data_IF_864389209016
#
_entry.id   IF_864389209016
#
_cell.length_a   1.000
_cell.length_b   1.000
_cell.length_c   1.000
_cell.angle_alpha   90.00
_cell.angle_beta   90.00
_cell.angle_gamma   90.00
#
_symmetry.space_group_name_H-M   'P 1'
#
loop_
_entity.id
_entity.type
_entity.pdbx_description
1 polymer ?
#
# COMPACT_ATOMS: atom_id res chain seq x y z
N UNK A 1 0.20 16.64 17.56
CA UNK A 1 1.47 16.62 17.96
C UNK A 1 2.27 15.38 17.70
N UNK A 2 3.06 14.24 17.02
CA UNK A 2 3.10 12.91 18.18
C UNK A 2 4.87 12.83 17.77
N UNK A 3 5.07 12.58 19.44
CA UNK A 3 6.36 12.88 19.73
C UNK A 3 6.63 11.54 21.20
N UNK A 4 7.81 11.45 21.15
CA UNK A 4 7.94 10.28 21.95
C UNK A 4 7.73 11.14 23.56
N UNK A 5 6.87 10.58 24.38
CA UNK A 5 7.33 11.11 25.61
C UNK A 5 7.91 10.32 26.99
N UNK A 6 7.86 10.86 28.22
CA UNK A 6 8.02 10.26 29.48
C UNK A 6 6.91 10.15 30.00
N UNK A 7 6.57 9.08 30.32
CA UNK A 7 5.43 9.19 31.41
C UNK A 7 5.93 9.12 33.21
N UNK A 8 4.64 9.13 33.48
CA UNK A 8 4.64 9.19 35.34
C UNK A 8 5.87 8.17 36.11
N UNK A 9 5.99 6.60 35.26
CA UNK A 9 6.68 5.74 35.29
C UNK A 9 8.13 5.91 35.47
N UNK A 10 8.83 6.96 34.74
CA UNK A 10 10.02 7.85 34.72
C UNK A 10 10.61 7.87 36.22
N UNK A 11 11.79 6.99 36.25
CA UNK A 11 12.41 7.01 37.82
C UNK A 11 14.26 7.64 37.08
N UNK A 12 14.45 8.15 36.20
CA UNK A 12 15.66 9.12 35.81
C UNK A 12 16.87 7.54 35.54
N UNK A 13 16.40 6.59 35.25
CA UNK A 13 17.51 5.67 34.73
C UNK A 13 18.47 6.30 33.55
N UNK A 14 17.91 6.97 32.71
CA UNK A 14 19.10 7.49 31.76
C UNK A 14 18.99 6.40 30.82
N UNK A 15 19.01 5.13 30.63
CA UNK A 15 19.14 3.90 29.63
C UNK A 15 18.17 4.23 28.17
N UNK A 16 17.41 5.05 28.12
CA UNK A 16 16.76 5.48 26.70
C UNK A 16 17.64 7.32 26.28
N UNK A 17 18.72 7.87 27.05
CA UNK A 17 19.29 8.54 26.53
C UNK A 17 20.99 7.76 25.85
N UNK A 18 21.30 6.85 26.78
CA UNK A 18 22.45 5.96 26.24
C UNK A 18 22.43 5.72 25.25
N UNK A 19 21.07 4.73 24.48
CA UNK A 19 20.31 4.20 23.77
C UNK A 19 19.90 5.05 22.70
N UNK A 20 20.11 6.45 22.75
CA UNK A 20 19.82 7.43 21.85
C UNK A 20 20.80 7.58 20.55
N UNK A 21 20.85 7.14 19.55
CA UNK A 21 21.86 6.94 18.63
C UNK A 21 22.18 9.06 18.30
N UNK A 22 20.91 9.58 17.77
CA UNK A 22 20.84 10.92 17.68
C UNK A 22 21.00 12.14 18.59
N UNK A 23 21.29 11.65 20.02
CA UNK A 23 21.58 12.28 21.54
C UNK A 23 20.39 13.40 21.76
N UNK A 24 19.24 12.67 20.81
CA UNK A 24 17.81 13.67 21.22
C UNK A 24 16.98 13.60 22.05
N UNK A 25 17.74 12.87 23.48
CA UNK A 25 17.22 12.63 24.50
C UNK A 25 18.00 13.46 25.76
N UNK A 26 17.63 14.40 26.55
CA UNK A 26 18.39 14.56 27.78
C UNK A 26 17.55 14.09 29.19
N UNK A 27 18.27 14.78 30.18
CA UNK A 27 17.47 14.56 31.52
C UNK A 27 17.04 15.99 31.89
N UNK A 28 15.96 16.15 32.30
CA UNK A 28 14.91 17.38 33.03
C UNK A 28 14.79 16.79 34.17
N UNK A 29 14.82 17.57 35.47
CA UNK A 29 14.45 17.21 36.70
C UNK A 29 13.63 15.69 37.16
N UNK A 30 15.03 14.56 36.48
CA UNK A 30 14.70 13.55 36.80
C UNK A 30 14.27 12.67 35.87
N UNK A 31 13.61 13.54 34.73
CA UNK A 31 12.97 12.36 33.77
C UNK A 31 13.75 12.97 32.37
N UNK A 32 13.49 11.83 31.54
CA UNK A 32 13.82 12.14 30.05
C UNK A 32 12.85 12.56 29.36
N UNK A 33 13.45 13.64 28.28
CA UNK A 33 12.85 14.63 28.10
C UNK A 33 13.60 14.53 26.31
N UNK A 34 12.75 14.53 25.50
CA UNK A 34 13.12 14.65 23.70
C UNK A 34 12.68 15.56 23.21
N UNK A 35 13.49 15.64 21.47
CA UNK A 35 12.96 16.32 20.79
C UNK A 35 11.74 16.13 20.13
N UNK A 36 10.53 17.53 20.39
CA UNK A 36 9.01 17.34 20.49
C UNK A 36 8.74 16.89 18.36
N UNK A 37 9.55 17.02 17.87
CA UNK A 37 9.46 16.90 16.45
C UNK A 37 8.48 17.99 15.97
N UNK A 38 8.69 19.10 16.21
CA UNK A 38 7.96 20.30 15.37
C UNK A 38 8.27 20.66 14.06
N UNK A 39 9.50 20.67 13.58
CA UNK A 39 10.12 20.57 11.70
C UNK A 39 10.43 21.97 12.12
N UNK A 40 10.22 22.92 13.15
CA UNK A 40 11.28 24.29 12.91
C UNK A 40 12.77 24.37 12.40
N UNK A 41 13.32 23.32 12.52
CA UNK A 41 14.76 23.11 12.66
C UNK A 41 14.91 22.67 10.67
N UNK A 42 14.20 22.16 10.18
CA UNK A 42 13.99 21.72 8.97
C UNK A 42 13.42 22.89 8.15
N UNK A 43 12.27 23.70 8.18
CA UNK A 43 11.86 24.53 7.76
C UNK A 43 12.27 25.73 7.48
N UNK A 44 13.81 26.20 8.84
CA UNK A 44 14.70 27.17 8.92
C UNK A 44 15.78 26.41 7.97
N UNK A 45 16.28 25.21 7.62
CA UNK A 45 17.43 24.85 7.10
C UNK A 45 18.14 25.06 6.24
N UNK A 46 18.88 26.61 6.07
CA UNK A 46 19.22 26.80 4.45
C UNK A 46 19.70 26.03 3.27
N UNK A 47 20.50 25.01 3.58
CA UNK A 47 20.90 23.80 2.65
C UNK A 47 19.76 22.96 2.64
N UNK A 48 18.66 23.01 2.69
CA UNK A 48 17.57 21.79 3.00
C UNK A 48 18.51 20.01 3.21
N UNK A 49 19.12 20.37 4.02
CA UNK A 49 19.94 19.42 4.54
C UNK A 49 19.16 18.26 5.84
N UNK A 50 18.22 19.05 6.41
CA UNK A 50 17.24 18.66 7.26
C UNK A 50 16.18 17.94 6.31
N UNK A 51 15.68 16.75 6.28
CA UNK A 51 14.56 16.58 5.95
C UNK A 51 13.66 15.29 7.36
N UNK A 52 11.93 15.60 6.88
CA UNK A 52 11.01 14.61 7.67
C UNK A 52 11.57 13.19 7.08
N UNK A 53 11.49 12.24 7.78
CA UNK A 53 11.88 10.67 7.35
C UNK A 53 10.43 10.19 7.40
N UNK A 54 10.16 8.75 7.46
CA UNK A 54 8.75 8.14 7.20
C UNK A 54 8.00 7.61 8.50
N UNK A 55 8.97 7.80 9.68
CA UNK A 55 8.95 7.84 11.09
C UNK A 55 8.20 8.70 11.66
N UNK A 56 8.16 9.75 10.77
CA UNK A 56 7.41 10.92 11.03
C UNK A 56 8.77 11.86 11.96
N UNK A 57 9.80 11.84 12.15
CA UNK A 57 10.74 11.84 12.24
C UNK A 57 11.46 12.92 11.51
N UNK A 58 12.82 13.43 11.78
CA UNK A 58 13.72 13.95 11.23
C UNK A 58 15.18 13.68 10.92
N UNK A 59 15.98 13.78 10.15
CA UNK A 59 17.12 13.02 9.64
C UNK A 59 18.29 14.54 9.30
N UNK A 60 19.35 14.30 9.22
CA UNK A 60 19.60 15.54 9.08
C UNK A 60 20.93 14.75 8.02
N UNK A 61 20.96 15.38 6.26
CA UNK A 61 22.27 14.84 5.58
C UNK A 61 22.99 15.67 5.89
N UNK A 62 23.55 14.10 5.86
CA UNK A 62 25.72 15.02 6.25
C UNK A 62 26.16 15.78 5.20
N UNK A 63 26.10 15.49 3.73
CA UNK A 63 26.95 15.52 3.11
C UNK A 63 26.34 17.29 2.24
N UNK A 64 25.03 16.99 2.55
CA UNK A 64 24.30 18.86 2.71
C UNK A 64 24.39 19.90 3.52
N UNK A 65 24.86 19.32 4.94
CA UNK A 65 25.15 19.89 5.92
C UNK A 65 26.88 20.74 6.29
N UNK A 66 26.50 22.17 6.38
CA UNK A 66 27.39 22.70 6.43
C UNK A 66 27.89 23.25 8.23
N UNK A 67 27.15 22.78 8.83
CA UNK A 67 27.10 22.97 10.22
C UNK A 67 26.91 24.41 11.00
N UNK A 68 26.01 25.05 9.38
CA UNK A 68 25.38 26.51 10.16
C UNK A 68 25.47 27.00 11.33
N UNK A 69 24.69 26.31 12.27
CA UNK A 69 23.99 26.59 13.31
C UNK A 69 22.65 26.76 13.70
N UNK A 70 22.06 27.29 12.20
CA UNK A 70 20.80 27.83 12.14
C UNK A 70 19.80 26.98 12.98
N UNK A 71 19.77 25.64 12.42
CA UNK A 71 18.89 24.54 13.64
C UNK A 71 18.83 24.58 15.39
N UNK A 72 20.16 25.13 15.46
CA UNK A 72 20.48 24.85 16.90
C UNK A 72 19.60 26.63 17.58
N UNK A 73 19.56 27.82 16.77
CA UNK A 73 19.00 28.81 16.88
C UNK A 73 17.22 28.96 17.12
N UNK A 74 17.16 28.28 15.95
CA UNK A 74 15.77 27.88 15.80
C UNK A 74 14.96 26.84 16.54
N UNK A 75 15.57 25.90 17.65
CA UNK A 75 15.01 24.74 17.88
C UNK A 75 13.88 25.63 19.63
N UNK A 76 13.17 25.43 19.21
CA UNK A 76 12.62 26.17 20.80
C UNK A 76 12.27 25.55 21.87
N UNK A 77 12.93 24.01 21.81
CA UNK A 77 12.92 23.33 23.23
C UNK A 77 14.57 23.02 23.65
N UNK A 78 15.58 23.85 22.92
CA UNK A 78 16.77 23.79 23.02
C UNK A 78 17.14 22.65 22.88
N UNK A 79 16.88 21.34 21.69
CA UNK A 79 17.23 19.92 22.36
C UNK A 79 18.13 19.76 20.87
N UNK A 80 18.79 20.82 19.57
CA UNK A 80 19.81 20.57 19.63
C UNK A 80 20.88 21.25 19.61
N UNK A 81 22.09 20.80 19.47
CA UNK A 81 23.81 21.12 19.10
C UNK A 81 24.49 20.44 18.29
N UNK A 82 25.65 21.52 18.14
CA UNK A 82 26.28 21.02 17.19
C UNK A 82 27.79 20.45 17.70
N UNK A 83 28.47 19.31 17.54
CA UNK A 83 29.72 19.38 18.19
C UNK A 83 30.59 18.37 16.94
N UNK A 84 31.54 18.71 16.93
CA UNK A 84 32.73 18.79 15.78
C UNK A 84 31.97 18.18 14.48
N UNK A 85 31.19 19.92 14.50
CA UNK A 85 30.55 20.07 12.70
C UNK A 85 29.35 18.86 12.40
N UNK A 86 29.13 17.46 13.44
CA UNK A 86 27.97 17.47 13.45
C UNK A 86 26.55 17.49 13.96
N UNK A 87 25.60 17.43 13.55
CA UNK A 87 24.09 18.34 14.05
C UNK A 87 23.71 16.89 14.88
N UNK A 88 23.58 17.21 16.08
CA UNK A 88 22.99 16.00 16.96
C UNK A 88 21.68 16.81 17.56
N UNK A 89 20.67 16.09 18.59
CA UNK A 89 19.38 16.32 19.02
C UNK A 89 18.30 16.22 18.22
N UNK A 90 18.36 15.97 17.28
CA UNK A 90 17.47 15.37 16.45
C UNK A 90 16.57 14.42 16.32
N UNK A 91 15.71 13.99 16.83
CA UNK A 91 14.54 12.49 17.26
C UNK A 91 14.45 12.29 15.72
N UNK A 92 14.89 11.14 15.09
CA UNK A 92 15.15 10.53 13.97
C UNK A 92 13.34 9.43 14.28
N UNK A 93 12.96 9.81 15.33
CA UNK A 93 11.26 8.83 15.18
C UNK A 93 12.23 7.17 15.68
N UNK A 94 12.84 6.79 15.84
CA UNK A 94 13.33 4.90 15.72
C UNK A 94 13.03 3.96 16.54
N UNK A 95 12.06 4.86 18.21
CA UNK A 95 12.19 3.90 18.76
C UNK A 95 12.94 3.72 19.67
N UNK A 96 14.41 3.33 19.62
CA UNK A 96 15.34 3.02 20.38
C UNK A 96 15.19 3.07 21.67
N UNK A 97 14.59 4.39 22.59
CA UNK A 97 14.27 4.95 23.44
C UNK A 97 13.12 4.39 24.53
N UNK A 98 12.13 3.21 24.06
CA UNK A 98 11.21 3.14 23.89
C UNK A 98 11.60 1.37 24.54
N UNK A 99 12.48 0.93 23.78
CA UNK A 99 12.93 -0.55 23.67
C UNK A 99 13.88 -0.60 25.22
N UNK A 100 14.95 0.59 25.01
CA UNK A 100 15.58 0.89 26.34
C UNK A 100 15.41 1.07 27.46
N UNK A 101 13.71 1.56 27.37
CA UNK A 101 13.50 1.73 28.48
C UNK A 101 13.04 0.67 29.61
N UNK A 102 13.61 0.09 30.20
CA UNK A 102 13.27 -0.89 31.51
C UNK A 102 12.01 -0.73 32.21
N UNK A 103 11.99 0.20 32.61
CA UNK A 103 10.31 0.70 33.36
C UNK A 103 8.86 0.77 32.20
N UNK A 104 8.69 0.85 30.85
CA UNK A 104 8.39 1.05 30.24
C UNK A 104 7.72 2.64 30.47
N UNK A 105 8.63 3.46 30.75
CA UNK A 105 8.46 4.77 31.07
C UNK A 105 8.50 5.74 29.86
N UNK A 106 9.10 5.34 28.66
CA UNK A 106 9.14 5.87 27.68
C UNK A 106 7.96 5.80 26.10
N UNK A 107 7.53 6.09 26.03
CA UNK A 107 6.53 5.34 24.75
C UNK A 107 5.49 6.59 23.84
N UNK A 108 5.18 6.37 22.71
CA UNK A 108 4.20 7.21 21.44
C UNK A 108 3.42 7.72 22.21
N UNK A 109 3.76 9.24 22.25
CA UNK A 109 2.47 10.00 22.19
C UNK A 109 1.13 9.32 21.87
N UNK A 110 1.26 8.88 21.07
CA UNK A 110 0.11 7.44 19.94
C UNK A 110 -0.64 7.37 20.67
N UNK A 111 0.35 6.01 21.53
CA UNK A 111 0.56 5.09 21.89
C UNK A 111 -0.80 5.38 23.35
N UNK A 112 0.06 6.56 24.27
CA UNK A 112 -0.89 6.99 25.10
C UNK A 112 -2.60 7.84 24.36
N UNK A 113 -2.69 7.89 23.54
CA UNK A 113 -4.75 8.59 23.39
C UNK A 113 -5.28 7.05 23.40
N UNK A 114 -5.18 6.23 22.83
CA UNK A 114 -5.92 5.19 23.38
C UNK A 114 -5.76 4.77 24.67
N UNK A 115 -4.47 4.48 25.37
CA UNK A 115 -4.46 3.97 26.53
C UNK A 115 -4.83 4.74 27.56
N UNK A 116 -4.90 5.95 27.82
CA UNK A 116 -5.72 6.84 28.67
C UNK A 116 -6.96 7.14 28.26
N UNK A 117 -7.60 7.11 27.57
CA UNK A 117 -8.90 6.78 27.56
C UNK A 117 -9.53 5.82 28.08
N UNK A 118 -8.94 4.19 27.42
CA UNK A 118 -9.19 3.13 28.46
C UNK A 118 -8.85 3.30 29.72
N UNK A 119 -7.79 3.45 30.17
CA UNK A 119 -7.65 3.45 31.78
C UNK A 119 -8.43 4.00 32.59
N UNK A 120 -8.87 5.55 32.08
CA UNK A 120 -9.96 6.11 32.37
C UNK A 120 -11.09 5.83 32.41
N UNK A 121 -11.72 4.86 31.36
CA UNK A 121 -13.12 4.28 31.63
C UNK A 121 -12.92 3.06 32.28
N UNK A 122 -11.78 2.32 32.31
CA UNK A 122 -11.78 1.43 33.14
C UNK A 122 -11.73 1.88 35.03
N UNK A 123 -11.20 2.33 35.44
CA UNK A 123 -10.97 3.06 36.29
C UNK A 123 -12.15 3.62 37.00
N UNK A 124 -13.35 4.28 36.20
CA UNK A 124 -14.78 4.26 36.94
C UNK A 124 -15.55 3.40 37.06
N UNK A 125 -15.07 2.37 37.30
CA UNK A 125 -15.80 1.22 37.77
C UNK A 125 -17.66 1.20 37.25
N UNK A 126 -18.28 1.65 36.74
CA UNK A 126 -19.45 2.09 36.05
C UNK A 126 -20.38 0.69 36.04
N UNK A 127 -21.23 0.44 37.02
CA UNK A 127 -22.42 -0.78 36.30
C UNK A 127 -23.14 -0.76 35.35
N UNK A 128 -23.24 -0.06 34.69
CA UNK A 128 -23.51 -0.30 33.04
C UNK A 128 -22.24 0.77 32.47
N UNK A 129 -21.59 0.29 31.82
CA UNK A 129 -20.64 0.41 30.72
C UNK A 129 -21.29 2.17 30.08
N UNK A 130 -21.16 2.88 30.35
CA UNK A 130 -21.58 4.40 29.12
C UNK A 130 -20.82 3.99 27.59
N UNK A 131 -21.79 3.96 27.12
CA UNK A 131 -21.39 3.78 25.54
C UNK A 131 -20.14 5.23 25.48
N UNK A 132 -19.16 4.31 24.95
CA UNK A 132 -17.81 5.38 24.32
C UNK A 132 -18.22 6.65 23.78
N UNK A 133 -18.40 7.49 24.58
CA UNK A 133 -19.06 8.86 23.98
C UNK A 133 -17.93 9.36 23.72
N UNK A 134 -16.99 9.29 22.86
CA UNK A 134 -17.22 9.83 21.31
C UNK A 134 -17.36 8.90 20.22
N UNK A 135 -18.42 9.02 19.92
CA UNK A 135 -18.43 8.56 18.11
C UNK A 135 -16.95 9.17 18.12
N UNK A 136 -15.94 8.14 18.17
CA UNK A 136 -14.99 8.09 16.78
C UNK A 136 -16.29 8.77 15.91
N UNK A 137 -15.58 10.28 14.73
CA UNK A 137 -16.00 9.79 13.24
C UNK A 137 -15.44 8.72 13.39
N UNK A 138 -15.86 7.52 12.82
CA UNK A 138 -15.23 6.37 11.86
C UNK A 138 -14.70 7.05 11.12
N UNK A 139 -13.70 7.35 11.17
CA UNK A 139 -12.79 8.03 10.02
C UNK A 139 -12.11 6.48 9.54
N UNK A 140 -13.78 5.95 8.60
CA UNK A 140 -13.29 4.83 7.51
C UNK A 140 -12.72 5.68 7.11
N UNK A 141 -11.85 5.35 5.84
CA UNK A 141 -11.68 5.59 4.49
C UNK A 141 -12.99 5.02 4.07
N UNK A 142 -13.76 5.68 2.87
CA UNK A 142 -15.09 4.70 2.05
C UNK A 142 -14.83 4.59 0.66
N UNK A 143 -15.35 4.09 -0.29
CA UNK A 143 -15.37 4.04 -1.54
C UNK A 143 -16.23 2.94 -2.12
N UNK A 144 -16.74 3.83 -2.68
CA UNK A 144 -17.92 3.05 -3.84
C UNK A 144 -17.55 1.97 -4.86
N UNK A 145 -17.73 0.54 -5.00
CA UNK A 145 -17.25 0.26 -6.45
C UNK A 145 -18.08 -1.03 -6.45
N UNK A 146 -18.00 -1.69 -8.00
CA UNK A 146 -18.24 -3.44 -7.63
C UNK A 146 -17.10 -4.27 -7.33
N UNK A 147 -17.08 -4.85 -6.02
CA UNK A 147 -16.09 -5.01 -5.38
C UNK A 147 -16.29 -7.35 -6.17
N UNK A 148 -15.58 -8.24 -6.51
CA UNK A 148 -15.49 -9.53 -6.82
C UNK A 148 -15.43 -9.95 -5.55
N UNK A 149 -16.18 -10.99 -5.00
CA UNK A 149 -16.12 -12.22 -4.21
C UNK A 149 -15.42 -13.60 -4.68
N UNK A 150 -14.36 -13.46 -4.14
CA UNK A 150 -12.51 -14.54 -4.58
C UNK A 150 -13.25 -15.81 -4.36
N UNK A 151 -13.81 -16.35 -3.52
CA UNK A 151 -14.21 -17.99 -3.20
C UNK A 151 -15.82 -18.24 -4.14
N UNK A 152 -16.33 -17.30 -4.20
CA UNK A 152 -17.57 -17.54 -5.42
C UNK A 152 -17.34 -17.20 -6.42
N UNK A 153 -16.12 -16.66 -6.82
CA UNK A 153 -16.02 -15.95 -8.74
C UNK A 153 -15.43 -17.69 -9.28
N UNK A 154 -15.73 -18.21 -10.35
CA UNK A 154 -15.49 -19.06 -11.06
C UNK A 154 -14.42 -18.86 -12.83
N UNK A 155 -14.17 -17.82 -12.28
CA UNK A 155 -13.65 -17.12 -13.21
C UNK A 155 -13.77 -17.14 -14.74
N UNK A 156 -15.46 -17.35 -15.01
CA UNK A 156 -16.02 -17.26 -16.31
C UNK A 156 -15.82 -16.58 -17.55
N UNK A 157 -15.13 -15.36 -17.21
CA UNK A 157 -15.01 -14.66 -18.10
C UNK A 157 -16.13 -13.51 -18.68
N UNK A 158 -17.45 -14.07 -18.26
CA UNK A 158 -18.43 -13.22 -18.91
C UNK A 158 -18.75 -12.05 -18.27
N UNK A 159 -18.12 -11.49 -17.22
CA UNK A 159 -18.07 -10.34 -16.49
C UNK A 159 -17.23 -9.46 -17.16
N UNK A 160 -16.04 -9.86 -18.14
CA UNK A 160 -14.90 -9.13 -18.66
C UNK A 160 -15.66 -9.01 -20.34
N UNK A 161 -16.33 -10.16 -20.58
CA UNK A 161 -16.92 -10.13 -21.98
C UNK A 161 -17.87 -8.84 -22.28
N UNK A 162 -18.68 -8.44 -21.05
CA UNK A 162 -19.70 -7.77 -21.24
C UNK A 162 -19.70 -6.18 -20.88
N UNK A 163 -18.15 -6.14 -20.28
CA UNK A 163 -17.95 -5.14 -20.07
C UNK A 163 -17.48 -3.91 -20.69
N UNK A 164 -18.07 -2.95 -20.95
CA UNK A 164 -18.40 -1.52 -22.37
C UNK A 164 -17.02 -0.87 -22.28
N UNK A 165 -16.28 -0.81 -20.95
CA UNK A 165 -14.86 -0.09 -21.24
C UNK A 165 -13.86 -1.26 -20.94
N UNK A 166 -14.14 -2.36 -21.02
CA UNK A 166 -13.00 -2.82 -20.57
C UNK A 166 -12.21 -3.26 -18.87
N UNK A 167 -12.72 -2.43 -17.84
CA UNK A 167 -12.45 -2.12 -17.05
C UNK A 167 -12.22 -3.62 -15.82
N UNK A 168 -12.35 -5.12 -16.23
CA UNK A 168 -12.31 -6.21 -15.85
C UNK A 168 -11.55 -6.86 -16.35
N UNK A 169 -10.42 -7.23 -15.64
CA UNK A 169 -9.36 -8.20 -16.70
C UNK A 169 -9.19 -9.97 -15.71
N UNK A 170 -9.58 -10.76 -16.80
CA UNK A 170 -10.38 -12.22 -15.79
C UNK A 170 -8.77 -13.14 -16.73
N UNK A 171 -7.52 -13.49 -15.89
CA UNK A 171 -6.32 -14.05 -16.69
C UNK A 171 -6.61 -15.35 -16.07
N UNK A 172 -7.02 -16.52 -17.35
CA UNK A 172 -6.81 -17.68 -16.95
C UNK A 172 -6.36 -18.45 -17.98
N UNK A 173 -6.32 -19.68 -18.52
CA UNK A 173 -5.91 -20.79 -19.40
C UNK A 173 -6.64 -20.28 -20.44
N UNK A 174 -6.33 -20.33 -21.93
CA UNK A 174 -7.08 -20.14 -22.69
C UNK A 174 -6.91 -21.36 -23.27
N UNK A 175 -7.91 -21.55 -24.48
CA UNK A 175 -8.08 -22.80 -25.32
C UNK A 175 -9.22 -23.54 -24.91
N UNK A 176 -9.38 -23.55 -23.69
CA UNK A 176 -10.53 -24.37 -22.78
C UNK A 176 -12.23 -23.34 -22.68
N UNK A 177 -12.91 -24.51 -22.36
CA UNK A 177 -14.52 -23.57 -21.82
C UNK A 177 -14.43 -23.53 -20.61
N UNK A 178 -14.54 -22.51 -20.20
CA UNK A 178 -15.12 -21.87 -19.00
C UNK A 178 -16.26 -21.54 -18.50
N UNK A 179 -17.20 -22.22 -19.06
CA UNK A 179 -19.22 -22.58 -18.72
C UNK A 179 -19.52 -21.06 -18.58
N UNK A 180 -19.29 -20.14 -19.51
CA UNK A 180 -19.49 -18.26 -19.34
C UNK A 180 -20.69 -17.97 -19.92
N UNK A 181 -21.23 -19.23 -20.38
CA UNK A 181 -22.48 -19.30 -21.24
C UNK A 181 -22.69 -17.71 -22.45
N UNK A 182 -21.53 -17.41 -22.48
CA UNK A 182 -21.70 -16.15 -24.02
C UNK A 182 -21.94 -16.67 -24.87
N UNK A 183 -21.23 -17.92 -25.21
CA UNK A 183 -21.83 -18.57 -26.78
C UNK A 183 -23.82 -19.05 -26.90
N UNK A 184 -24.35 -19.54 -25.34
CA UNK A 184 -25.99 -19.34 -25.44
C UNK A 184 -26.24 -17.73 -25.84
N UNK A 185 -25.96 -16.77 -25.04
CA UNK A 185 -26.28 -15.12 -25.26
C UNK A 185 -25.84 -14.66 -26.58
N UNK A 186 -25.28 -15.34 -27.53
CA UNK A 186 -24.79 -14.36 -28.84
C UNK A 186 -25.57 -15.50 -29.74
N UNK A 187 -26.07 -16.77 -29.46
CA UNK A 187 -26.85 -17.42 -30.64
C UNK A 187 -27.78 -17.05 -31.59
N UNK A 188 -27.56 -16.62 -32.41
CA UNK A 188 -29.21 -16.15 -33.33
C UNK A 188 -30.11 -17.14 -33.33
N UNK A 189 -30.27 -18.73 -33.08
CA UNK A 189 -31.01 -19.87 -33.69
C UNK A 189 -30.92 -20.68 -32.71
N UNK A 190 -30.76 -19.68 -31.35
CA UNK A 190 -30.64 -20.25 -29.94
C UNK A 190 -30.52 -21.78 -29.96
N UNK A 191 -29.39 -22.41 -30.87
CA UNK A 191 -28.91 -23.74 -31.25
C UNK A 191 -28.03 -24.05 -29.90
N UNK A 192 -27.83 -23.21 -29.02
CA UNK A 192 -26.77 -23.57 -27.67
C UNK A 192 -27.67 -23.20 -26.57
N UNK A 193 -27.58 -24.08 -25.87
CA UNK A 193 -28.11 -24.55 -24.38
C UNK A 193 -27.90 -25.19 -23.56
N UNK A 194 -27.39 -24.66 -21.85
CA UNK A 194 -26.74 -25.45 -20.94
C UNK A 194 -25.00 -25.70 -21.90
N UNK A 195 -24.40 -25.29 -22.35
CA UNK A 195 -23.58 -25.20 -23.43
C UNK A 195 -23.22 -26.25 -24.15
N UNK A 196 -24.48 -27.51 -24.72
CA UNK A 196 -24.42 -28.34 -25.72
C UNK A 196 -25.47 -27.90 -27.27
N UNK A 197 -24.51 -28.06 -27.79
CA UNK A 197 -25.21 -27.80 -29.29
C UNK A 197 -26.14 -28.74 -29.88
N UNK A 198 -27.18 -28.18 -30.66
CA UNK A 198 -28.10 -28.84 -31.20
C UNK A 198 -27.94 -28.72 -32.65
N UNK A 199 -27.18 -29.94 -33.34
CA UNK A 199 -26.66 -29.46 -34.70
C UNK A 199 -27.78 -29.50 -35.57
N UNK A 200 -28.91 -29.77 -35.49
CA UNK A 200 -30.41 -29.58 -36.38
C UNK A 200 -30.31 -28.18 -36.46
N UNK A 201 -30.59 -27.25 -35.27
CA UNK A 201 -30.80 -25.70 -35.54
C UNK A 201 -28.87 -25.20 -35.86
N UNK A 202 -28.48 -25.78 -35.85
CA UNK A 202 -27.17 -24.41 -36.15
C UNK A 202 -26.72 -24.48 -37.45
N UNK A 203 -26.66 -22.84 -37.77
CA UNK A 203 -26.60 -22.93 -39.25
C UNK A 203 -25.16 -22.29 -39.73
N UNK A 204 -24.03 -22.99 -38.77
CA UNK A 204 -22.55 -22.45 -39.16
C UNK A 204 -22.23 -21.23 -39.14
N UNK A 205 -23.23 -19.56 -38.31
CA UNK A 205 -22.62 -18.32 -38.72
C UNK A 205 -21.49 -18.27 -38.00
N UNK A 206 -20.75 -19.29 -37.34
CA UNK A 206 -19.45 -19.19 -35.99
C UNK A 206 -19.52 -17.84 -35.66
N UNK A 207 -20.69 -17.26 -35.19
CA UNK A 207 -20.55 -15.90 -34.22
C UNK A 207 -20.19 -16.40 -32.44
N UNK A 208 -20.75 -17.76 -32.59
CA UNK A 208 -20.36 -18.27 -31.02
C UNK A 208 -18.30 -18.48 -30.79
N UNK A 209 -17.74 -18.91 -32.26
CA UNK A 209 -16.62 -18.99 -32.17
C UNK A 209 -15.95 -17.74 -31.72
N UNK A 210 -16.29 -16.78 -32.65
CA UNK A 210 -15.52 -15.11 -32.68
C UNK A 210 -15.95 -14.40 -31.30
N UNK A 211 -16.81 -14.73 -30.64
CA UNK A 211 -17.62 -13.92 -29.26
C UNK A 211 -16.90 -15.14 -28.11
N UNK A 212 -16.02 -16.21 -28.15
CA UNK A 212 -15.84 -17.33 -27.49
C UNK A 212 -14.79 -16.28 -26.35
N UNK A 213 -14.82 -15.98 -25.32
CA UNK A 213 -13.60 -15.37 -24.33
C UNK A 213 -12.80 -15.84 -24.08
N UNK A 214 -12.71 -17.66 -24.22
CA UNK A 214 -11.70 -18.11 -23.81
C UNK A 214 -11.03 -19.18 -25.02
N UNK A 215 -11.60 -18.67 -26.32
CA UNK A 215 -11.03 -19.10 -27.58
C UNK A 215 -11.34 -20.99 -27.34
N UNK A 216 -12.58 -21.36 -26.56
CA UNK A 216 -12.45 -22.76 -26.81
C UNK A 216 -13.20 -23.72 -27.92
N UNK A 217 -14.02 -22.79 -28.86
CA UNK A 217 -15.06 -23.52 -29.53
C UNK A 217 -13.96 -23.38 -30.96
N UNK A 218 -14.41 -24.55 -31.55
CA UNK A 218 -13.79 -25.22 -32.59
C UNK A 218 -14.62 -25.85 -33.89
N UNK A 219 -14.52 -25.95 -35.18
CA UNK A 219 -14.75 -27.03 -35.69
C UNK A 219 -14.44 -27.85 -36.25
N UNK A 220 -14.84 -29.01 -36.45
CA UNK A 220 -14.59 -30.65 -36.86
C UNK A 220 -15.84 -31.66 -37.53
N UNK A 221 -15.43 -31.87 -38.86
CA UNK A 221 -16.40 -32.17 -39.66
C UNK A 221 -18.04 -31.60 -39.67
N UNK A 222 -17.65 -30.21 -40.13
CA UNK A 222 -18.61 -29.58 -40.19
C UNK A 222 -19.61 -28.95 -39.10
N UNK A 223 -19.32 -30.04 -37.75
CA UNK A 223 -19.83 -29.29 -36.60
C UNK A 223 -18.92 -28.37 -35.53
N UNK A 224 -19.41 -27.35 -35.35
CA UNK A 224 -19.09 -26.48 -33.87
C UNK A 224 -19.24 -27.54 -32.72
N UNK A 225 -18.16 -27.45 -31.91
CA UNK A 225 -17.60 -28.23 -30.55
C UNK A 225 -16.61 -27.33 -30.47
N UNK A 226 -16.94 -27.89 -28.74
CA UNK A 226 -16.51 -26.85 -27.43
C UNK A 226 -15.58 -27.61 -26.43
N UNK A 227 -14.28 -27.37 -26.43
CA UNK A 227 -13.49 -27.77 -25.97
C UNK A 227 -13.41 -28.28 -24.53
N UNK A 228 -13.28 -28.70 -23.68
CA UNK A 228 -13.84 -29.03 -21.95
C UNK A 228 -12.26 -29.58 -21.25
N UNK A 229 -12.02 -29.24 -20.08
CA UNK A 229 -11.10 -29.47 -19.20
C UNK A 229 -11.95 -29.76 -18.51
N UNK A 230 -11.34 -30.89 -17.41
CA UNK A 230 -11.42 -31.04 -16.16
C UNK A 230 -10.73 -30.19 -15.11
N UNK A 231 -9.42 -29.79 -15.35
CA UNK A 231 -9.03 -28.83 -14.61
C UNK A 231 -9.08 -27.27 -15.60
N UNK A 232 -9.69 -26.33 -15.00
CA UNK A 232 -8.87 -24.80 -15.30
C UNK A 232 -7.63 -24.06 -15.20
N UNK A 233 -7.30 -24.95 -14.10
CA UNK A 233 -5.61 -24.50 -13.60
C UNK A 233 -6.19 -23.29 -12.67
N UNK A 234 -5.08 -22.26 -12.28
CA UNK A 234 -5.10 -20.81 -11.21
C UNK A 234 -5.39 -20.02 -12.77
N UNK A 235 -6.25 -19.00 -11.87
CA UNK A 235 -5.87 -17.50 -12.71
C UNK A 235 -6.36 -16.34 -11.63
N UNK A 236 -6.71 -15.30 -11.90
CA UNK A 236 -6.57 -13.86 -11.28
C UNK A 236 -8.20 -13.60 -11.70
N UNK A 237 -8.75 -12.36 -11.03
CA UNK A 237 -9.61 -11.15 -11.46
C UNK A 237 -9.56 -9.73 -10.88
N UNK A 238 -8.63 -9.03 -11.87
CA UNK A 238 -8.41 -7.53 -11.64
C UNK A 238 -9.62 -6.90 -12.32
N UNK A 239 -10.40 -5.59 -11.09
CA UNK A 239 -10.81 -5.08 -12.07
C UNK A 239 -10.85 -3.58 -10.95
N UNK A 240 -10.86 -2.20 -11.97
CA UNK A 240 -11.34 -1.33 -11.95
C UNK A 240 -11.86 -1.13 -10.66
N UNK A 241 -10.91 -0.34 -9.77
CA UNK A 241 -11.44 0.41 -8.28
C UNK A 241 -12.54 1.55 -7.93
N UNK A 242 -12.20 1.65 -9.41
CA UNK A 242 -12.71 3.34 -9.42
C UNK A 242 -12.25 4.60 -8.34
N UNK A 243 -10.88 4.26 -8.07
CA UNK A 243 -10.51 5.55 -6.78
C UNK A 243 -10.33 6.65 -7.06
N UNK A 244 -10.25 7.14 -8.91
CA UNK A 244 -10.05 8.42 -9.55
C UNK A 244 -8.76 9.07 -9.58
N UNK A 245 -7.86 8.15 -8.97
CA UNK A 245 -6.13 8.16 -9.01
C UNK A 245 -5.81 8.79 -10.82
N UNK A 246 -6.60 8.21 -11.58
CA UNK A 246 -6.73 8.53 -13.45
C UNK A 246 -7.21 9.73 -13.93
N UNK A 247 -8.10 10.20 -13.35
CA UNK A 247 -9.06 11.34 -13.10
C UNK A 247 -8.31 12.27 -12.54
N UNK A 248 -7.82 12.68 -11.72
CA UNK A 248 -6.21 13.71 -10.65
C UNK A 248 -5.35 13.55 -11.74
N UNK A 249 -4.65 12.62 -12.33
CA UNK A 249 -3.91 12.59 -12.67
C UNK A 249 -4.12 12.95 -14.81
N UNK A 250 -4.94 13.25 -15.00
CA UNK A 250 -5.48 13.53 -16.34
C UNK A 250 -5.42 14.83 -17.17
N UNK A 251 -4.64 15.44 -17.43
CA UNK A 251 -4.10 16.93 -17.92
C UNK A 251 -4.87 17.52 -18.57
N UNK A 252 -5.74 16.77 -19.59
CA UNK A 252 -6.46 17.35 -20.51
C UNK A 252 -8.06 17.10 -19.92
N UNK A 253 -8.49 16.87 -18.83
CA UNK A 253 -9.83 16.16 -18.33
C UNK A 253 -10.15 15.35 -18.87
N UNK A 254 -9.48 14.72 -19.77
CA UNK A 254 -10.62 13.37 -20.32
C UNK A 254 -10.71 13.21 -19.88
N UNK A 255 -10.86 12.24 -18.50
CA UNK A 255 -11.32 11.60 -17.26
C UNK A 255 -11.50 12.39 -15.99
N UNK A 256 -12.77 12.15 -15.64
CA UNK A 256 -13.28 12.66 -14.15
C UNK A 256 -13.97 12.25 -13.57
N UNK A 257 -14.22 12.52 -12.18
CA UNK A 257 -15.12 11.84 -11.16
C UNK A 257 -15.87 12.72 -11.30
N UNK A 258 -17.60 12.08 -11.47
CA UNK A 258 -18.62 12.87 -11.23
C UNK A 258 -19.66 12.05 -10.92
N UNK A 259 -20.44 12.55 -9.19
CA UNK A 259 -20.61 11.54 -8.50
C UNK A 259 -20.27 10.63 -8.56
N UNK A 260 -18.81 10.26 -8.03
CA UNK A 260 -18.19 9.04 -7.47
C UNK A 260 -18.30 8.05 -8.77
N UNK A 261 -18.08 8.59 -10.02
CA UNK A 261 -17.96 7.47 -10.82
C UNK A 261 -17.58 8.36 -12.16
N UNK A 262 -16.54 7.29 -12.59
CA UNK A 262 -15.83 7.82 -13.84
C UNK A 262 -16.22 8.10 -14.85
N UNK A 263 -15.83 9.16 -15.81
CA UNK A 263 -16.45 9.48 -16.87
C UNK A 263 -14.86 10.03 -17.96
N UNK A 264 -15.53 9.40 -18.90
CA UNK A 264 -14.13 9.44 -20.24
C UNK A 264 -14.55 10.02 -21.36
N UNK A 265 -14.34 11.01 -21.60
CA UNK A 265 -14.24 11.57 -23.06
C UNK A 265 -13.23 11.88 -24.17
N UNK A 266 -13.64 11.17 -24.93
CA UNK A 266 -12.24 10.11 -26.15
C UNK A 266 -11.92 11.91 -26.85
N UNK A 267 -12.70 12.79 -27.15
CA UNK A 267 -12.04 14.08 -27.52
C UNK A 267 -11.45 15.25 -27.10
N UNK A 268 -11.39 14.66 -25.91
CA UNK A 268 -10.37 15.55 -25.07
C UNK A 268 -9.29 14.41 -24.50
N UNK A 269 -8.81 13.80 -24.84
CA UNK A 269 -7.69 12.20 -25.12
C UNK A 269 -6.81 12.18 -26.12
N UNK A 270 -6.09 13.14 -26.27
CA UNK A 270 -5.27 13.44 -27.14
C UNK A 270 -3.70 14.40 -26.28
N UNK A 271 -2.57 13.83 -27.26
CA UNK A 271 -1.60 15.00 -26.64
C UNK A 271 -0.69 15.25 -25.41
N UNK A 272 -0.79 13.42 -25.06
CA UNK A 272 -0.21 13.10 -23.87
C UNK A 272 0.96 12.63 -24.12
N UNK A 273 2.32 12.98 -23.66
CA UNK A 273 3.81 12.05 -24.01
C UNK A 273 3.97 11.53 -23.08
N UNK A 274 3.28 10.95 -21.60
CA UNK A 274 3.36 10.01 -20.80
C UNK A 274 2.96 8.70 -20.56
N UNK A 275 1.62 9.55 -20.92
CA UNK A 275 0.25 8.77 -20.43
C UNK A 275 -0.13 8.64 -18.64
N UNK A 276 -0.09 9.77 -17.94
CA UNK A 276 -0.03 9.50 -16.80
C UNK A 276 -1.23 9.20 -15.88
N UNK A 277 -2.02 8.97 -16.61
CA UNK A 277 -3.68 8.35 -16.00
C UNK A 277 -3.34 6.66 -15.99
N UNK A 278 -2.39 6.21 -17.19
CA UNK A 278 -2.32 4.73 -16.82
C UNK A 278 -1.41 4.44 -15.83
N UNK A 279 -0.29 4.88 -15.83
CA UNK A 279 0.63 5.07 -14.82
C UNK A 279 0.38 5.00 -13.47
N UNK A 280 -0.87 6.40 -13.17
CA UNK A 280 -1.25 6.12 -12.08
C UNK A 280 -2.43 4.74 -11.47
N UNK A 281 -2.71 4.09 -12.56
CA UNK A 281 -3.79 2.88 -12.23
C UNK A 281 -3.42 1.70 -11.35
N UNK A 282 -3.29 1.92 -9.74
CA UNK A 282 -3.03 0.69 -9.12
C UNK A 282 -3.20 -0.09 -9.06
N UNK A 283 -4.24 -0.80 -9.56
CA UNK A 283 -4.53 -2.31 -10.26
C UNK A 283 -4.02 -2.57 -11.86
N UNK A 284 -3.67 -1.51 -12.68
CA UNK A 284 -3.37 -1.71 -13.70
C UNK A 284 -4.12 -2.17 -14.61
N UNK A 285 -5.51 -1.67 -14.99
CA UNK A 285 -6.55 -2.07 -16.02
C UNK A 285 -6.77 -1.21 -17.11
N UNK A 286 -5.98 -0.02 -16.86
CA UNK A 286 -6.18 1.13 -18.05
C UNK A 286 -5.18 0.86 -19.42
N UNK A 287 -5.73 0.89 -20.20
CA UNK A 287 -4.96 0.36 -21.39
C UNK A 287 -5.48 1.23 -22.84
N UNK A 288 -4.76 1.35 -23.55
CA UNK A 288 -5.22 1.84 -24.96
C UNK A 288 -4.95 0.42 -25.85
N UNK A 289 -6.05 0.99 -26.36
CA UNK A 289 -6.94 -0.18 -28.05
C UNK A 289 -7.06 0.74 -28.42
N UNK A 290 -6.86 0.54 -30.04
CA UNK A 290 -6.94 0.78 -31.15
C UNK A 290 -7.56 2.56 -31.01
N UNK A 291 -6.68 3.21 -30.32
CA UNK A 291 -6.58 4.82 -30.45
C UNK A 291 -7.15 5.23 -28.88
N UNK A 292 -8.26 4.40 -27.82
CA UNK A 292 -9.07 4.58 -27.18
C UNK A 292 -8.71 4.03 -26.20
N UNK A 293 -8.92 5.09 -24.71
CA UNK A 293 -8.20 4.12 -23.45
C UNK A 293 -9.67 3.51 -23.10
N UNK A 294 -9.33 2.36 -23.02
CA UNK A 294 -10.05 1.35 -21.75
C UNK A 294 -9.19 0.89 -20.52
N UNK A 295 -10.34 0.09 -19.95
CA UNK A 295 -9.99 -0.41 -18.19
C UNK A 295 -10.54 0.80 -17.39
N UNK A 296 -11.51 1.61 -17.27
CA UNK A 296 -12.43 1.90 -16.14
C UNK A 296 -13.70 1.36 -16.42
N UNK A 297 -13.94 1.68 -14.97
CA UNK A 297 -14.96 1.81 -14.56
C UNK A 297 -15.94 2.66 -14.41
N UNK A 298 -17.34 2.68 -15.15
CA UNK A 298 -18.49 3.85 -15.27
C UNK A 298 -19.49 3.82 -14.61
N UNK A 299 -19.63 2.04 -13.72
CA UNK A 299 -20.03 1.69 -12.93
C UNK A 299 -21.52 2.20 -12.97
N UNK A 300 -21.89 0.74 -14.36
CA UNK A 300 -23.16 0.68 -15.13
C UNK A 300 -23.87 -0.98 -14.55
N UNK A 301 -23.22 -1.76 -13.38
CA UNK A 301 -23.67 -3.03 -13.11
C UNK A 301 -23.80 -4.19 -14.19
N UNK A 302 -23.35 -3.71 -15.47
CA UNK A 302 -23.50 -5.38 -16.11
C UNK A 302 -22.68 -6.30 -16.10
N UNK A 303 -21.65 -5.86 -15.44
CA UNK A 303 -20.79 -7.72 -14.82
C UNK A 303 -21.56 -7.85 -13.44
N UNK A 304 -22.53 -7.22 -12.42
CA UNK A 304 -22.97 -7.71 -11.59
C UNK A 304 -24.40 -8.25 -12.45
N UNK A 305 -25.13 -8.13 -13.32
CA UNK A 305 -26.07 -8.73 -13.91
C UNK A 305 -26.03 -9.53 -14.22
N UNK A 306 -24.70 -10.34 -14.96
CA UNK A 306 -24.52 -10.59 -15.67
C UNK A 306 -23.68 -12.22 -14.87
N UNK A 307 -23.37 -11.32 -14.03
CA UNK A 307 -23.04 -12.84 -12.81
C UNK A 307 -23.91 -13.43 -11.72
N UNK A 308 -25.24 -14.16 -12.56
CA UNK A 308 -25.90 -14.80 -12.40
C UNK A 308 -25.81 -16.18 -11.65
N UNK A 309 -24.64 -16.70 -12.37
CA UNK A 309 -24.46 -18.05 -12.21
C UNK A 309 -23.80 -18.55 -10.55
N UNK A 310 -23.11 -17.43 -9.86
CA UNK A 310 -22.34 -17.28 -8.73
C UNK A 310 -22.52 -15.96 -7.97
N UNK A 311 -23.30 -15.25 -8.35
CA UNK A 311 -23.60 -13.87 -7.74
C UNK A 311 -21.83 -13.36 -7.00
N UNK A 312 -20.77 -13.52 -7.41
CA UNK A 312 -19.61 -13.41 -6.91
C UNK A 312 -19.34 -11.35 -7.17
N UNK A 313 -19.73 -10.91 -8.03
CA UNK A 313 -19.95 -9.79 -8.02
C UNK A 313 -21.32 -8.88 -7.77
N UNK A 314 -20.48 -7.51 -6.69
CA UNK A 314 -21.85 -6.66 -5.93
C UNK A 314 -21.26 -5.35 -6.16
N UNK A 315 -21.83 -4.57 -6.12
CA UNK A 315 -21.41 -3.35 -5.33
C UNK A 315 -21.59 -3.09 -4.07
N UNK A 316 -20.52 -3.10 -3.53
CA UNK A 316 -20.28 -3.00 -2.43
C UNK A 316 -20.00 -1.11 -1.51
N UNK A 317 -19.89 -0.95 -0.42
CA UNK A 317 -18.90 -0.05 0.32
C UNK A 317 -17.75 -0.20 0.67
N UNK A 318 -16.99 -0.02 0.45
CA UNK A 318 -15.56 -0.59 1.24
C UNK A 318 -15.26 0.05 1.83
N UNK A 319 -14.79 -0.12 3.15
CA UNK A 319 -14.99 0.50 4.10
C UNK A 319 -13.09 0.08 4.68
N UNK A 320 -12.59 0.92 5.19
CA UNK A 320 -11.22 0.17 5.95
C UNK A 320 -10.93 1.56 7.30
N UNK A 321 -10.77 1.08 8.20
CA UNK A 321 -10.16 2.21 9.19
C UNK A 321 -8.95 2.33 10.24
N UNK A 322 -8.07 1.82 8.77
CA UNK A 322 -6.74 1.78 9.05
C UNK A 322 -5.61 0.28 9.75
N UNK A 323 -6.56 -0.05 9.90
CA UNK A 323 -5.93 -1.83 10.92
C UNK A 323 -5.07 -2.35 9.55
N UNK A 324 -4.05 -2.93 10.25
CA UNK A 324 -2.77 -3.30 9.84
C UNK A 324 -2.51 -4.56 10.32
N UNK A 325 -1.75 -6.24 9.78
CA UNK A 325 -1.84 -7.25 10.90
C UNK A 325 -0.48 -6.90 11.26
N UNK A 326 -0.21 -7.90 12.36
CA UNK A 326 0.92 -7.95 13.76
C UNK A 326 1.89 -8.26 12.02
N UNK A 327 1.95 -8.89 11.03
CA UNK A 327 3.36 -9.64 10.29
C UNK A 327 3.81 -8.37 9.23
N UNK A 328 3.15 -6.87 9.86
CA UNK A 328 4.09 -6.09 9.49
C UNK A 328 5.17 -5.77 10.03
N UNK A 329 6.18 -5.95 8.96
CA UNK A 329 7.72 -5.57 8.89
C UNK A 329 8.07 -4.38 8.75
N UNK A 330 7.36 -3.56 8.56
CA UNK A 330 8.20 -1.75 9.00
C UNK A 330 8.38 -1.56 7.41
N UNK A 331 8.39 -2.21 6.53
CA UNK A 331 8.93 -2.40 5.09
C UNK A 331 9.22 -0.57 4.80
N UNK A 332 8.09 0.21 4.87
CA UNK A 332 8.07 1.49 4.29
C UNK A 332 7.38 1.45 2.89
N UNK A 333 6.98 0.30 2.41
CA UNK A 333 6.54 0.73 0.76
C UNK A 333 5.05 1.38 0.85
N UNK A 334 4.35 1.30 1.89
CA UNK A 334 3.12 1.91 1.70
C UNK A 334 3.15 2.55 2.00
N UNK A 335 4.31 3.41 2.60
CA UNK A 335 4.39 4.99 3.12
C UNK A 335 5.24 5.51 1.75
N UNK A 336 5.68 5.19 0.61
CA UNK A 336 6.74 5.61 -0.15
C UNK A 336 6.15 5.80 -1.23
N UNK A 337 4.63 4.72 -1.36
CA UNK A 337 3.49 4.53 -2.68
C UNK A 337 2.54 5.24 -2.48
N UNK A 338 2.04 5.72 -1.18
CA UNK A 338 1.31 6.49 -1.27
C UNK A 338 0.83 8.15 -1.98
N UNK A 339 0.08 7.67 -2.66
CA UNK A 339 -0.45 9.03 -3.47
C UNK A 339 -0.88 10.25 -3.17
N UNK A 340 -1.18 10.16 -1.91
CA UNK A 340 -2.18 11.26 -0.60
C UNK A 340 -1.13 11.17 0.35
N UNK A 341 -0.22 10.99 0.75
CA UNK A 341 0.48 10.71 1.63
C UNK A 341 -0.14 10.41 2.67
N UNK A 342 -1.11 9.43 3.15
CA UNK A 342 -1.90 9.05 4.13
C UNK A 342 -1.33 8.24 5.25
N UNK A 343 0.49 7.71 4.78
CA UNK A 343 0.34 6.59 5.82
C UNK A 343 1.90 6.96 6.64
N UNK A 344 2.29 6.85 7.71
CA UNK A 344 3.00 7.27 8.48
C UNK A 344 3.94 5.56 9.33
N UNK A 345 4.97 5.62 9.44
CA UNK A 345 5.62 4.59 9.46
C UNK A 345 5.63 4.40 10.75
N UNK A 346 5.55 3.34 11.54
CA UNK A 346 5.50 3.25 13.08
C UNK A 346 6.51 1.73 13.10
N UNK A 347 7.18 1.41 14.11
CA UNK A 347 7.91 0.36 14.66
C UNK A 347 6.90 -0.58 15.08
N UNK A 348 7.10 -1.82 13.86
CA UNK A 348 5.90 -2.77 13.78
C UNK A 348 4.12 -2.90 13.17
N UNK A 349 4.42 -1.44 12.31
CA UNK A 349 3.21 -0.96 12.06
C UNK A 349 3.42 0.30 11.51
N UNK A 350 2.32 0.73 10.87
CA UNK A 350 1.85 1.94 10.47
C UNK A 350 0.93 2.73 10.83
N UNK A 351 0.72 4.04 10.90
CA UNK A 351 -0.77 4.86 11.20
C UNK A 351 -0.94 5.19 9.90
N UNK A 352 -2.35 5.15 9.62
CA UNK A 352 -2.96 5.67 8.74
C UNK A 352 -4.19 6.95 8.63
N UNK A 353 -3.79 8.25 7.88
CA UNK A 353 -5.17 9.29 8.09
C UNK A 353 -6.04 8.52 7.04
N UNK A 354 -7.05 8.25 7.70
CA UNK A 354 -8.40 7.93 6.35
C UNK A 354 -9.00 8.59 6.25
N UNK A 355 -9.02 10.14 6.58
CA UNK A 355 -9.64 11.08 6.04
C UNK A 355 -8.84 11.30 4.84
N UNK A 356 -7.57 11.31 4.44
CA UNK A 356 -6.39 11.48 3.52
C UNK A 356 -6.62 10.24 2.49
N UNK A 357 -7.06 9.31 3.04
CA UNK A 357 -7.16 7.88 2.49
C UNK A 357 -8.06 7.81 1.53
N UNK A 358 -7.06 7.21 0.11
CA UNK A 358 -8.78 7.15 -0.81
C UNK A 358 -8.57 5.85 -0.91
N UNK A 359 -8.53 4.64 -0.48
CA UNK A 359 -8.92 3.34 -0.73
C UNK A 359 -8.08 3.11 -2.60
N UNK A 360 -7.12 3.10 -2.66
CA UNK A 360 -6.37 3.01 -3.82
C UNK A 360 -5.69 1.74 -3.87
N UNK A 361 -5.90 1.35 -2.75
CA UNK A 361 -5.41 -0.55 -2.70
C UNK A 361 -3.37 -0.73 -2.80
N UNK A 362 -3.12 0.70 -3.24
CA UNK A 362 -1.54 0.61 -3.59
C UNK A 362 -0.68 -0.09 -2.73
N UNK A 363 -0.69 0.90 -0.94
CA UNK A 363 -0.38 -0.28 0.05
C UNK A 363 -0.12 -1.54 0.13
N UNK A 364 -2.01 -2.05 0.07
CA UNK A 364 -2.21 -3.75 -0.02
C UNK A 364 -1.26 -4.35 -0.95
N UNK A 365 -2.03 -3.94 -2.30
CA UNK A 365 -0.99 -4.52 -3.49
C UNK A 365 0.19 -5.07 -3.54
N UNK A 366 1.37 -3.55 -2.88
CA UNK A 366 2.76 -4.02 -2.90
C UNK A 366 3.59 -4.16 -1.58
N UNK A 367 2.34 -4.58 -0.81
CA UNK A 367 3.14 -4.91 1.04
C UNK A 367 3.37 -6.61 0.82
N UNK A 368 4.71 -6.46 0.57
CA UNK A 368 5.50 -7.95 0.82
C UNK A 368 4.70 -9.52 1.66
N UNK A 369 4.37 -8.97 2.91
CA UNK A 369 3.72 -9.96 4.41
C UNK A 369 2.09 -9.53 4.10
N UNK A 370 1.47 -9.59 3.06
CA UNK A 370 -0.15 -9.02 2.99
C UNK A 370 -0.48 -8.24 4.45
N UNK A 371 0.19 -7.77 5.25
CA UNK A 371 -0.34 -7.21 5.98
C UNK A 371 -1.03 -5.99 6.31
N UNK A 372 -1.64 -5.88 4.96
CA UNK A 372 -2.86 -4.37 4.68
C UNK A 372 -3.85 -5.12 3.63
N UNK A 373 -5.37 -5.04 4.23
CA UNK A 373 -6.14 -5.44 3.40
C UNK A 373 -6.42 -5.13 1.99
N UNK A 374 -7.15 -6.16 0.86
CA UNK A 374 -7.43 -5.26 -0.11
C UNK A 374 -8.47 -6.20 -0.91
N UNK A 375 -9.41 -5.63 -2.30
CA UNK A 375 -10.29 -6.22 -2.33
C UNK A 375 -10.38 -6.85 -4.06
N UNK A 376 -9.08 -6.02 -4.10
CA UNK A 376 -8.47 -6.86 -5.40
C UNK A 376 -7.55 -7.94 -5.68
N UNK A 377 -7.79 -8.71 -6.88
CA UNK A 377 -6.64 -9.62 -6.36
C UNK A 377 -5.37 -9.85 -6.86
N UNK A 378 -4.88 -8.35 -7.63
CA UNK A 378 -3.99 -8.02 -7.95
C UNK A 378 -2.58 -7.59 -6.81
N UNK A 379 -1.48 -8.47 -7.25
CA UNK A 379 -0.29 -8.45 -6.55
C UNK A 379 1.12 -7.66 -7.16
N UNK A 380 1.79 -7.34 -6.67
CA UNK A 380 2.82 -6.88 -7.05
C UNK A 380 4.21 -7.36 -5.89
N UNK A 381 5.12 -8.22 -6.35
CA UNK A 381 5.81 -9.13 -5.76
C UNK A 381 6.83 -8.40 -6.12
N UNK A 382 7.98 -8.73 -4.88
CA UNK A 382 9.61 -7.63 -5.17
C UNK A 382 10.11 -8.96 -5.93
N UNK A 383 10.90 -8.59 -7.02
CA UNK A 383 11.63 -9.25 -8.09
C UNK A 383 13.00 -9.28 -7.45
N UNK A 384 13.57 -8.56 -7.51
CA UNK A 384 15.09 -8.00 -7.00
C UNK A 384 15.50 -6.83 -6.40
N UNK A 385 16.49 -6.83 -6.43
CA UNK A 385 17.11 -5.41 -6.36
C UNK A 385 18.54 -5.43 -5.77
N UNK A 386 19.03 -4.22 -4.68
CA UNK A 386 20.34 -4.29 -4.32
C UNK A 386 20.49 -3.58 -2.89
N UNK A 387 21.17 -4.42 -2.37
CA UNK A 387 21.33 -3.56 -0.73
C UNK A 387 22.64 -3.63 -0.44
N UNK A 388 23.15 -2.19 -0.13
CA UNK A 388 24.57 -2.48 0.57
C UNK A 388 24.47 -1.30 2.10
N UNK A 389 25.92 -1.63 2.62
CA UNK A 389 25.75 -0.50 4.01
C UNK A 389 27.32 0.38 4.10
N UNK A 390 27.14 1.64 3.84
CA UNK A 390 28.18 2.16 3.30
C UNK A 390 29.24 1.95 5.25
N UNK A 391 30.49 1.50 5.35
CA UNK A 391 30.72 1.69 6.71
C UNK A 391 31.17 2.77 6.75
N UNK A 392 31.11 3.48 5.94
CA UNK A 392 31.65 5.44 6.18
C UNK A 392 30.74 6.13 7.13
N UNK A 393 29.30 5.70 6.32
CA UNK A 393 28.14 6.03 7.22
C UNK A 393 27.87 5.93 8.59
N UNK A 394 28.00 4.41 8.45
CA UNK A 394 27.69 3.26 9.45
C UNK A 394 28.31 3.97 10.90
N UNK A 395 26.89 4.42 11.61
CA UNK A 395 27.58 4.43 13.47
C UNK A 395 27.55 2.94 14.13
N UNK A 396 27.22 1.83 13.71
CA UNK A 396 27.45 0.44 14.34
C UNK A 396 26.05 0.17 15.41
N UNK A 397 24.65 1.05 15.17
CA UNK A 397 23.87 0.81 16.08
C UNK A 397 23.17 -0.14 16.06
N UNK A 398 22.95 -1.03 14.98
CA UNK A 398 22.19 -2.70 15.24
C UNK A 398 20.92 -2.27 14.78
N UNK A 399 20.61 -1.41 14.26
CA UNK A 399 19.18 -1.03 13.89
C UNK A 399 18.58 -1.84 13.01
N UNK A 400 19.46 -2.29 12.13
CA UNK A 400 19.02 -2.72 11.17
C UNK A 400 19.57 -4.42 11.06
N UNK A 401 19.72 -5.03 11.80
CA UNK A 401 19.92 -6.30 12.23
C UNK A 401 18.65 -6.47 12.88
N UNK A 402 18.52 -5.79 14.18
CA UNK A 402 16.76 -6.19 14.92
C UNK A 402 15.71 -6.24 13.82
N UNK A 403 15.49 -5.21 12.50
CA UNK A 403 14.43 -4.82 11.80
C UNK A 403 14.48 -5.63 10.63
N UNK A 404 15.57 -6.61 10.64
CA UNK A 404 15.85 -7.42 9.54
C UNK A 404 14.68 -8.91 9.46
N UNK A 405 13.75 -8.76 8.67
CA UNK A 405 12.88 -9.98 8.63
C UNK A 405 13.79 -11.29 8.07
N UNK A 406 14.53 -11.25 7.86
CA UNK A 406 14.99 -12.39 7.23
C UNK A 406 16.56 -12.60 7.64
N UNK A 407 17.34 -12.35 8.69
CA UNK A 407 17.83 -12.10 9.22
C UNK A 407 19.26 -12.36 8.13
N UNK A 408 18.86 -11.08 7.17
CA UNK A 408 19.97 -11.00 6.02
C UNK A 408 21.14 -10.18 6.52
N UNK A 409 21.06 -9.88 7.54
CA UNK A 409 22.31 -8.57 7.94
C UNK A 409 23.01 -9.28 9.17
N UNK A 410 24.14 -9.25 8.62
CA UNK A 410 25.50 -9.99 10.53
C UNK A 410 26.21 -8.68 10.70
N UNK A 411 27.06 -8.88 11.26
CA UNK A 411 28.26 -8.63 11.31
C UNK A 411 29.70 -9.33 11.06
N UNK A 412 30.85 -8.45 10.48
CA UNK A 412 32.20 -9.71 10.37
C UNK A 412 32.81 -9.48 11.17
N UNK A 413 33.91 -10.12 10.94
CA UNK A 413 35.40 -9.99 12.03
C UNK A 413 35.46 -8.79 12.38
N UNK A 414 35.69 -7.85 11.54
CA UNK A 414 36.13 -6.18 11.69
C UNK A 414 34.81 -5.36 12.54
N UNK A 415 33.68 -6.23 12.73
CA UNK A 415 32.66 -5.48 13.10
C UNK A 415 32.07 -4.51 12.29
N UNK A 416 31.89 -4.78 10.88
CA UNK A 416 31.40 -3.86 9.76
C UNK A 416 29.97 -4.85 9.57
N UNK A 417 29.05 -3.74 9.13
CA UNK A 417 27.57 -4.42 8.90
C UNK A 417 27.62 -5.29 7.26
N UNK A 418 27.01 -6.44 6.82
CA UNK A 418 27.26 -6.88 5.63
C UNK A 418 26.00 -7.68 5.39
N UNK A 419 25.86 -7.49 3.93
CA UNK A 419 24.37 -8.11 3.39
C UNK A 419 24.42 -9.40 2.88
N UNK A 420 23.58 -10.54 3.16
CA UNK A 420 23.49 -11.31 2.46
C UNK A 420 22.71 -11.86 1.66
N UNK A 421 22.85 -11.46 -0.17
CA UNK A 421 22.56 -11.15 -1.01
C UNK A 421 21.06 -12.34 -1.09
N UNK A 422 21.46 -13.38 -0.65
CA UNK A 422 20.79 -14.70 -1.06
C UNK A 422 19.47 -14.77 0.01
N UNK A 423 19.48 -13.97 0.98
CA UNK A 423 18.72 -14.09 1.78
C UNK A 423 17.70 -12.26 2.01
N UNK A 424 18.46 -11.68 1.17
CA UNK A 424 17.74 -10.31 1.15
C UNK A 424 16.76 -10.57 0.09
N UNK A 425 15.04 -10.14 0.71
CA UNK A 425 14.54 -9.64 -0.02
C UNK A 425 14.12 -8.43 -0.78
N UNK A 426 14.95 -7.90 -0.10
CA UNK A 426 14.80 -6.48 -0.57
C UNK A 426 13.53 -5.47 -0.01
N UNK A 427 13.34 -5.69 0.78
CA UNK A 427 12.22 -5.16 1.61
C UNK A 427 12.34 -3.65 1.85
N UNK A 428 13.36 -2.92 1.97
CA UNK A 428 14.34 -2.10 2.06
C UNK A 428 13.73 -1.31 3.62
N UNK A 429 13.57 -2.61 4.85
CA UNK A 429 13.12 -1.94 6.20
C UNK A 429 14.32 -1.58 6.69
N UNK A 430 15.85 -1.97 6.36
CA UNK A 430 16.93 -1.64 7.28
C UNK A 430 17.38 0.01 6.60
N UNK A 431 16.92 0.41 5.54
CA UNK A 431 16.99 1.87 4.88
C UNK A 431 16.40 2.47 5.69
N UNK A 432 15.08 2.51 6.01
CA UNK A 432 13.91 3.04 6.37
C UNK A 432 14.55 3.27 8.15
N UNK A 433 14.75 2.37 8.87
CA UNK A 433 14.92 2.75 10.01
C UNK A 433 16.53 2.96 10.55
N UNK A 434 17.68 3.28 9.38
CA UNK A 434 18.61 3.60 9.64
C UNK A 434 18.90 5.26 9.94
N UNK A 435 19.52 5.45 10.81
CA UNK A 435 19.11 7.07 11.23
C UNK A 435 20.48 7.96 10.44
N UNK A 436 21.60 7.02 10.74
CA UNK A 436 22.62 7.49 9.80
C UNK A 436 22.76 7.58 8.15
N UNK A 437 21.65 6.98 7.55
CA UNK A 437 21.32 6.55 6.08
C UNK A 437 22.57 6.07 5.13
N UNK A 438 23.12 4.99 6.30
CA UNK A 438 24.10 4.34 5.62
C UNK A 438 23.89 2.95 4.88
N UNK A 439 22.48 2.84 4.66
CA UNK A 439 22.16 1.51 3.95
C UNK A 439 21.57 2.40 2.61
N UNK A 440 22.41 2.09 1.29
CA UNK A 440 22.17 2.12 0.13
C UNK A 440 21.04 1.04 -0.40
N UNK A 441 20.51 1.05 -1.30
CA UNK A 441 19.32 0.35 -1.53
C UNK A 441 18.63 0.74 -2.62
N UNK A 442 18.15 -0.40 -3.66
CA UNK A 442 17.25 0.13 -4.66
C UNK A 442 16.13 -2.05 -5.02
N UNK A 443 14.99 -1.72 -5.40
CA UNK A 443 14.27 -2.48 -5.60
C UNK A 443 13.81 -2.71 -6.63
N UNK A 444 13.28 -3.67 -7.75
CA UNK A 444 12.56 -3.89 -8.76
C UNK A 444 11.08 -4.61 -8.60
N UNK A 445 10.56 -4.07 -8.79
CA UNK A 445 9.28 -5.16 -8.62
C UNK A 445 8.75 -5.85 -9.81
N UNK A 446 8.21 -6.92 -9.47
CA UNK A 446 7.57 -7.61 -10.84
C UNK A 446 6.97 -6.70 -11.77
N UNK A 447 7.35 -7.25 -13.08
CA UNK A 447 6.33 -6.20 -14.15
C UNK A 447 5.31 -6.85 -14.60
N UNK A 448 3.92 -6.43 -14.57
CA UNK A 448 2.92 -7.30 -15.21
C UNK A 448 3.44 -7.47 -16.93
#
# INVERSE_FOLDING_TARGET
MIMFISTGKCEGLGECVKACPTEAIRMIDGRAFSCITCGACMEACPNKAIRRNRYGGYVVDRAKCNACGVCEMTCPVNSIKIEDGVVKGICARCGLCVDACPLGARVDAFDLIEDRQLRFLESLNLAVKPPVKRTPRSHEATRVNVVTDTDRCTLCRRCQYYCPTGAIIVDTGEGVCTECRVCEDVCPVGAIEDLEIDPEKCTLCLKCMRECPSNAIYIDDFKVKIRRAEDRGEGSIVSCLNCGLCAESCERGALRMVDGKLRYDPTLCRDCDETPCIEACPVGTLRMVDGELRGYCVSCGRCVNVCDVSEARSFQTVRWDGSVSEDCISCGICSELCPVDAITLRRGSIEVDTDRCILCEKCGIHCPVDAIPRTTMKKRSIKGGFTLIDPRLCIGCGLCLDVCPEDAISRDESGLMIVDDDKCIHCGACSNICPARAVIFEREFASD
#
